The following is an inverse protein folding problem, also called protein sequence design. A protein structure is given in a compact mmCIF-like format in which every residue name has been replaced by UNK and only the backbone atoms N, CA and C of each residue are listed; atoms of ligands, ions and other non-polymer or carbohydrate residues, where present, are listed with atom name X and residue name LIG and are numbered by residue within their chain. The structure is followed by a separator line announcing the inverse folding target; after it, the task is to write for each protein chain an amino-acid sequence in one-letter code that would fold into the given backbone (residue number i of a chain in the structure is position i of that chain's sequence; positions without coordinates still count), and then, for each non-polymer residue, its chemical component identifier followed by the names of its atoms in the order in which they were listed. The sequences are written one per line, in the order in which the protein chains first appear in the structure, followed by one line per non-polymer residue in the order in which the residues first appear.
data_IF_138195156308
#
_entry.id   IF_138195156308
#
_cell.length_a   1.000
_cell.length_b   1.000
_cell.length_c   1.000
_cell.angle_alpha   90.00
_cell.angle_beta   90.00
_cell.angle_gamma   90.00
#
_symmetry.space_group_name_H-M   'P 1'
#
loop_
_entity.id
_entity.type
_entity.pdbx_description
1 polymer ?
#
# COMPACT_ATOMS: atom_id res chain seq x y z
N UNK A 1 -14.82 -5.52 1.86
CA UNK A 1 -14.10 -6.36 0.66
C UNK A 1 -12.70 -7.21 0.82
N UNK A 2 -11.97 -6.54 0.97
CA UNK A 2 -10.16 -7.86 1.56
C UNK A 2 -10.19 -7.56 3.22
N UNK A 3 -10.75 -7.12 4.10
CA UNK A 3 -10.43 -6.61 5.49
C UNK A 3 -11.89 -8.36 5.84
N UNK A 4 -12.86 -8.74 5.23
CA UNK A 4 -14.14 -9.03 5.96
C UNK A 4 -13.54 -10.95 5.29
N UNK A 5 -12.89 -10.61 3.71
CA UNK A 5 -12.39 -11.88 3.52
C UNK A 5 -11.69 -12.43 4.37
N UNK A 6 -10.07 -11.52 4.83
CA UNK A 6 -9.20 -12.07 5.90
C UNK A 6 -10.19 -12.13 6.85
N UNK A 7 -11.03 -12.10 7.44
CA UNK A 7 -11.44 -12.29 8.34
C UNK A 7 -12.37 -13.52 8.61
N UNK A 8 -13.06 -13.81 7.04
CA UNK A 8 -13.60 -15.24 7.09
C UNK A 8 -12.52 -16.08 7.22
N UNK A 9 -11.33 -16.24 6.98
CA UNK A 9 -10.59 -16.87 7.01
C UNK A 9 -9.64 -17.32 8.14
N UNK A 10 -9.69 -16.55 9.27
CA UNK A 10 -9.79 -16.54 10.72
C UNK A 10 -8.40 -15.42 10.79
N UNK A 11 -7.94 -15.00 9.82
CA UNK A 11 -7.54 -13.47 10.41
C UNK A 11 -7.65 -12.65 10.88
N UNK A 12 -6.62 -12.24 12.04
CA UNK A 12 -7.35 -10.98 13.11
C UNK A 12 -6.70 -10.00 12.20
N UNK A 13 -7.60 -8.71 11.53
CA UNK A 13 -7.58 -7.71 11.13
C UNK A 13 -7.83 -6.41 11.92
N UNK A 14 -6.49 -5.26 12.02
CA UNK A 14 -6.79 -3.89 12.42
C UNK A 14 -7.48 -3.34 11.67
N UNK A 15 -8.58 -2.62 12.62
CA UNK A 15 -9.71 -1.72 11.98
C UNK A 15 -9.18 0.04 11.96
N UNK A 16 -8.11 0.21 12.65
CA UNK A 16 -7.70 1.75 13.33
C UNK A 16 -6.10 1.46 12.71
N UNK A 17 -5.58 0.83 12.28
CA UNK A 17 -4.10 1.09 11.85
C UNK A 17 -3.83 2.09 10.15
N UNK A 18 -4.06 3.17 10.88
CA UNK A 18 -3.52 4.10 9.26
C UNK A 18 -2.05 4.25 9.04
N UNK A 19 -1.30 3.65 8.75
CA UNK A 19 -0.19 3.68 7.95
C UNK A 19 0.06 4.38 6.51
N UNK A 20 1.32 5.14 6.76
CA UNK A 20 1.14 5.85 5.12
C UNK A 20 1.55 4.73 4.07
N UNK A 21 0.95 5.10 3.01
CA UNK A 21 0.18 4.01 2.02
C UNK A 21 1.55 3.49 1.18
N UNK A 22 2.27 4.75 0.72
CA UNK A 22 3.50 4.53 0.29
C UNK A 22 4.51 3.59 0.78
N UNK A 23 4.91 4.12 2.34
CA UNK A 23 5.46 2.97 3.24
C UNK A 23 5.08 2.11 2.76
N UNK A 24 3.99 1.10 3.41
CA UNK A 24 3.34 -0.01 2.93
C UNK A 24 3.36 -0.50 2.30
N UNK A 25 3.09 0.33 0.57
CA UNK A 25 3.93 -0.49 -0.69
C UNK A 25 5.26 -0.54 -1.22
N UNK A 26 5.70 0.23 -0.60
CA UNK A 26 7.48 0.22 -0.48
C UNK A 26 7.83 -0.88 0.15
N UNK A 27 7.39 -1.16 1.11
CA UNK A 27 7.80 -2.41 2.04
C UNK A 27 7.40 -3.56 1.48
N UNK A 28 6.02 -3.67 0.84
CA UNK A 28 5.78 -4.82 0.25
C UNK A 28 6.18 -5.20 -1.17
N UNK A 29 7.08 -4.19 -1.45
CA UNK A 29 7.55 -4.38 -2.79
C UNK A 29 7.08 -4.24 -4.04
N UNK A 30 5.68 -3.43 -3.95
CA UNK A 30 4.81 -3.57 -4.90
C UNK A 30 5.59 -2.15 -5.49
N UNK A 31 5.66 -1.21 -4.84
CA UNK A 31 6.84 0.08 -5.80
C UNK A 31 7.49 0.85 -5.21
N UNK A 32 8.78 1.20 -6.01
CA UNK A 32 9.36 2.31 -5.59
C UNK A 32 9.27 3.98 -5.71
N UNK A 33 9.92 4.87 -4.91
CA UNK A 33 9.96 6.00 -5.05
C UNK A 33 11.17 6.40 -5.05
N UNK A 34 10.87 7.92 -6.32
CA UNK A 34 11.88 8.40 -6.28
C UNK A 34 12.08 9.85 -5.43
N UNK A 35 12.79 10.71 -5.75
CA UNK A 35 13.10 11.82 -5.29
C UNK A 35 11.81 12.72 -4.70
N UNK A 36 11.17 12.46 -5.83
CA UNK A 36 10.04 13.46 -6.17
C UNK A 36 8.75 12.77 -5.30
N UNK A 37 8.99 11.69 -4.52
CA UNK A 37 7.95 11.16 -3.34
C UNK A 37 6.69 10.35 -4.70
N UNK A 38 6.61 10.57 -5.70
CA UNK A 38 5.87 9.83 -6.84
C UNK A 38 6.20 8.12 -6.53
N UNK A 39 4.86 7.40 -6.34
CA UNK A 39 5.57 6.02 -6.45
C UNK A 39 5.33 5.20 -8.02
N UNK A 40 6.16 4.49 -8.49
CA UNK A 40 5.97 4.09 -9.14
C UNK A 40 6.07 2.36 -9.07
N UNK A 41 5.48 1.46 -10.08
CA UNK A 41 5.57 0.14 -10.03
C UNK A 41 6.07 -0.42 -11.59
N UNK A 42 6.56 -1.38 -11.56
CA UNK A 42 7.62 -1.78 -12.88
C UNK A 42 6.38 -2.12 -13.82
N UNK A 43 6.44 -1.83 -15.22
CA UNK A 43 5.79 -2.21 -15.92
C UNK A 43 4.03 -1.27 -15.96
N UNK A 44 3.84 -0.27 -14.84
CA UNK A 44 2.74 0.37 -14.80
C UNK A 44 3.02 2.20 -14.85
N UNK A 45 4.47 2.43 -14.41
CA UNK A 45 5.16 3.56 -14.63
C UNK A 45 4.68 4.70 -13.02
N UNK A 46 4.59 5.55 -13.28
CA UNK A 46 4.44 7.04 -11.71
C UNK A 46 3.28 7.18 -12.04
N UNK A 47 2.50 6.26 -12.20
CA UNK A 47 0.83 6.87 -12.23
C UNK A 47 -0.31 6.60 -10.77
N UNK A 48 0.73 6.08 -9.90
CA UNK A 48 -0.16 5.24 -8.69
C UNK A 48 0.25 6.76 -7.47
N UNK A 49 -1.52 7.04 -7.73
CA UNK A 49 -1.27 7.34 -6.37
C UNK A 49 -1.68 6.72 -4.71
N UNK A 50 -0.85 7.59 -4.38
CA UNK A 50 -1.07 7.43 -2.80
C UNK A 50 -1.00 8.56 -1.81
N UNK A 51 -1.34 8.49 -0.72
CA UNK A 51 -1.45 9.64 -0.03
C UNK A 51 -0.30 10.16 0.20
N UNK A 52 0.16 11.27 0.20
CA UNK A 52 1.21 12.01 0.79
C UNK A 52 1.78 11.60 2.47
N UNK A 53 2.77 11.68 2.56
CA UNK A 53 3.21 11.98 3.99
C UNK A 53 2.97 12.96 4.68
#
# INVERSE_FOLDING_TARGET
MMQEFLRKLGCKVGDKISLPERLVATKAGIVNYGRNNFAYAEGIGYFIYARPL
#
